data_IF_289322987929
#
_entry.id   IF_289322987929
#
_cell.length_a   1.000
_cell.length_b   1.000
_cell.length_c   1.000
_cell.angle_alpha   90.00
_cell.angle_beta   90.00
_cell.angle_gamma   90.00
#
_symmetry.space_group_name_H-M   'P 1'
#
loop_
_entity.id
_entity.type
_entity.pdbx_description
1 polymer ?
#
# COMPACT_ATOMS: atom_id res chain seq x y z
N UNK A 1 -26.14 -9.66 3.20
CA UNK A 1 -25.89 -11.21 3.04
C UNK A 1 -24.42 -11.64 1.90
N UNK A 2 -24.12 -12.73 2.45
CA UNK A 2 -23.19 -13.02 1.37
C UNK A 2 -23.52 -13.94 0.60
N UNK A 3 -23.36 -14.27 -1.07
CA UNK A 3 -24.27 -14.83 -1.12
C UNK A 3 -23.65 -16.80 -1.91
N UNK A 4 -24.38 -17.31 -1.82
CA UNK A 4 -23.92 -19.16 -1.66
C UNK A 4 -22.60 -19.05 -2.64
N UNK A 5 -22.53 -18.57 -3.37
CA UNK A 5 -21.13 -18.96 -4.52
C UNK A 5 -19.82 -18.34 -3.43
N UNK A 6 -19.84 -16.94 -2.90
CA UNK A 6 -18.53 -16.78 -2.02
C UNK A 6 -18.97 -17.39 -0.66
N UNK A 7 -19.86 -17.85 0.16
CA UNK A 7 -19.88 -18.81 0.79
C UNK A 7 -19.10 -19.98 0.36
N UNK A 8 -19.14 -20.53 -0.60
CA UNK A 8 -18.76 -21.74 -1.05
C UNK A 8 -16.99 -21.47 -1.32
N UNK A 9 -16.51 -20.35 -1.35
CA UNK A 9 -15.14 -20.06 -1.82
C UNK A 9 -14.44 -19.70 -0.14
N UNK A 10 -15.58 -19.06 0.87
CA UNK A 10 -14.78 -18.78 2.18
C UNK A 10 -15.03 -20.12 3.29
N UNK A 11 -15.68 -20.95 2.36
CA UNK A 11 -15.19 -22.51 2.74
C UNK A 11 -14.07 -22.92 2.87
N UNK A 12 -14.04 -22.82 1.60
CA UNK A 12 -12.32 -23.44 1.14
C UNK A 12 -11.15 -22.85 1.56
N UNK A 13 -11.68 -21.73 1.69
CA UNK A 13 -10.42 -20.41 3.04
C UNK A 13 -9.91 -20.61 3.85
N UNK A 14 -11.40 -21.25 4.42
CA UNK A 14 -11.25 -21.61 6.12
C UNK A 14 -10.71 -22.69 6.56
N UNK A 15 -11.14 -24.03 5.35
CA UNK A 15 -10.86 -25.03 5.63
C UNK A 15 -9.87 -25.36 6.59
N UNK A 16 -9.08 -24.49 6.05
CA UNK A 16 -7.18 -24.63 6.88
C UNK A 16 -7.11 -24.33 8.33
N UNK A 17 -7.80 -23.79 8.42
CA UNK A 17 -7.94 -23.26 10.41
C UNK A 17 -7.36 -24.35 11.20
N UNK A 18 -6.59 -24.06 11.88
CA UNK A 18 -6.26 -24.94 13.35
C UNK A 18 -7.16 -24.20 14.19
N UNK A 19 -6.52 -22.79 14.40
CA UNK A 19 -7.67 -21.84 16.04
C UNK A 19 -8.84 -21.44 16.03
N UNK A 20 -9.46 -21.67 16.91
CA UNK A 20 -10.90 -20.82 16.83
C UNK A 20 -10.73 -19.47 16.88
N UNK A 21 -11.79 -19.02 16.31
CA UNK A 21 -11.78 -17.25 16.36
C UNK A 21 -13.49 -17.23 16.55
N UNK A 22 -13.34 -15.92 17.41
CA UNK A 22 -14.67 -15.49 17.91
C UNK A 22 -14.74 -14.01 17.57
N UNK A 23 -15.70 -13.66 16.53
CA UNK A 23 -16.19 -12.27 15.90
C UNK A 23 -16.90 -12.08 17.80
N UNK A 24 -16.28 -11.17 18.77
CA UNK A 24 -17.08 -10.73 19.55
C UNK A 24 -17.18 -9.06 19.61
N UNK A 25 -18.62 -9.18 19.37
CA UNK A 25 -19.20 -8.11 18.40
C UNK A 25 -19.88 -7.15 19.44
N UNK A 26 -19.81 -5.75 20.44
CA UNK A 26 -20.22 -5.33 20.76
C UNK A 26 -20.73 -3.39 20.31
N UNK A 27 -22.29 -3.38 20.45
CA UNK A 27 -22.99 -2.30 19.31
C UNK A 27 -24.52 -2.38 20.34
N UNK A 28 -24.28 -0.71 19.90
CA UNK A 28 -25.67 -0.16 20.90
C UNK A 28 -26.82 -0.90 20.09
N UNK A 29 -27.97 -0.94 20.81
CA UNK A 29 -29.41 -1.64 20.65
C UNK A 29 -30.16 -1.29 19.46
N UNK A 30 -29.78 0.28 19.45
CA UNK A 30 -30.37 0.98 17.90
C UNK A 30 -29.50 1.40 17.52
N UNK A 31 -28.35 0.97 16.81
CA UNK A 31 -27.36 1.77 15.80
C UNK A 31 -27.74 0.81 14.14
N UNK A 32 -27.44 1.74 13.78
CA UNK A 32 -28.50 1.95 12.49
C UNK A 32 -27.81 0.81 11.63
N UNK A 33 -26.84 0.03 11.72
CA UNK A 33 -25.86 -0.64 10.97
C UNK A 33 -25.79 -2.17 11.99
N UNK A 34 -26.51 -2.30 13.09
CA UNK A 34 -26.27 -3.11 13.72
C UNK A 34 -26.51 -4.31 13.58
N UNK A 35 -28.02 -4.77 12.31
CA UNK A 35 -28.36 -5.82 11.64
C UNK A 35 -27.12 -6.09 10.81
N UNK A 36 -27.33 -5.26 9.86
CA UNK A 36 -25.79 -5.65 8.95
C UNK A 36 -24.30 -6.43 9.16
N UNK A 37 -24.15 -5.09 10.50
CA UNK A 37 -23.08 -6.21 11.16
C UNK A 37 -23.02 -7.74 11.28
N UNK A 38 -23.77 -7.60 12.34
CA UNK A 38 -24.69 -9.26 13.03
C UNK A 38 -25.03 -9.85 11.19
N UNK A 39 -25.04 -10.00 10.47
CA UNK A 39 -25.48 -10.66 9.51
C UNK A 39 -24.32 -10.84 8.48
N UNK A 40 -23.35 -9.91 8.17
CA UNK A 40 -22.24 -10.43 8.11
C UNK A 40 -21.18 -11.48 8.71
N UNK A 41 -20.84 -10.71 9.68
CA UNK A 41 -20.33 -12.19 10.84
C UNK A 41 -21.13 -13.06 11.25
N UNK A 42 -22.40 -13.34 10.96
CA UNK A 42 -22.46 -14.59 10.92
C UNK A 42 -22.59 -15.25 9.83
N UNK A 43 -23.23 -14.77 8.98
CA UNK A 43 -22.51 -15.09 7.45
C UNK A 43 -21.04 -15.67 7.02
N UNK A 44 -20.26 -15.12 7.82
CA UNK A 44 -19.12 -15.13 7.45
C UNK A 44 -18.42 -16.61 8.52
N UNK A 45 -19.07 -16.39 9.90
CA UNK A 45 -19.06 -17.38 11.23
C UNK A 45 -19.33 -18.86 10.30
N UNK A 46 -20.72 -18.67 9.28
CA UNK A 46 -21.42 -20.10 9.17
C UNK A 46 -20.04 -20.33 8.16
N UNK A 47 -19.53 -19.97 7.48
CA UNK A 47 -18.21 -20.59 6.57
C UNK A 47 -17.15 -21.99 7.75
N UNK A 48 -17.06 -22.19 8.44
CA UNK A 48 -16.12 -22.72 9.34
C UNK A 48 -16.64 -23.31 10.61
N UNK A 49 -16.31 -24.34 11.36
CA UNK A 49 -16.84 -24.90 12.59
C UNK A 49 -15.55 -24.08 13.48
N UNK A 50 -14.90 -23.54 12.89
CA UNK A 50 -13.69 -22.76 13.85
C UNK A 50 -13.95 -21.68 13.95
N UNK A 51 -14.65 -20.95 13.56
CA UNK A 51 -15.51 -19.56 13.23
C UNK A 51 -16.58 -19.50 14.22
N UNK A 52 -16.82 -18.58 15.30
CA UNK A 52 -18.37 -18.25 15.94
C UNK A 52 -18.28 -16.77 15.71
N UNK A 53 -18.92 -16.18 16.47
CA UNK A 53 -19.65 -14.78 16.96
C UNK A 53 -20.02 -14.58 18.28
N UNK A 54 -19.93 -13.15 18.84
CA UNK A 54 -21.23 -13.31 19.70
C UNK A 54 -21.41 -12.07 20.01
N UNK A 55 -22.58 -11.58 20.51
CA UNK A 55 -23.38 -9.93 20.38
C UNK A 55 -23.41 -9.86 22.04
N UNK A 56 -22.85 -8.41 22.12
CA UNK A 56 -23.11 -7.94 23.73
C UNK A 56 -23.73 -6.41 23.23
N UNK A 57 -24.51 -5.78 24.46
CA UNK A 57 -24.76 -4.23 23.71
C UNK A 57 -23.16 -3.73 23.81
N UNK A 58 -23.06 -2.59 23.10
CA UNK A 58 -22.34 -1.74 23.59
C UNK A 58 -22.64 -0.22 23.63
N UNK A 59 -21.46 0.75 23.55
CA UNK A 59 -21.94 2.29 22.91
C UNK A 59 -22.23 3.05 22.03
N UNK A 60 -21.23 2.13 20.80
CA UNK A 60 -20.50 2.29 19.51
C UNK A 60 -21.34 1.27 19.07
N UNK A 61 -20.98 1.11 17.54
CA UNK A 61 -20.56 0.00 16.65
C UNK A 61 -19.02 -0.42 17.27
N UNK A 62 -18.78 -1.47 17.58
CA UNK A 62 -17.17 -2.45 17.56
C UNK A 62 -17.44 -3.76 17.22
N UNK A 63 -16.34 -4.48 16.70
CA UNK A 63 -16.31 -6.04 17.11
C UNK A 63 -14.91 -5.96 16.91
N UNK A 64 -14.36 -7.22 17.85
CA UNK A 64 -12.28 -7.59 17.71
C UNK A 64 -12.95 -8.88 17.85
N UNK A 65 -11.63 -9.75 17.13
CA UNK A 65 -10.91 -11.04 16.64
C UNK A 65 -10.56 -11.66 17.92
N UNK A 66 -11.28 -12.44 18.48
CA UNK A 66 -10.39 -13.24 19.70
C UNK A 66 -9.84 -14.66 18.77
N UNK A 67 -8.59 -15.04 19.18
CA UNK A 67 -8.38 -16.51 18.93
C UNK A 67 -8.19 -17.12 20.02
N UNK A 68 -8.70 -18.33 19.70
CA UNK A 68 -8.65 -19.49 21.35
C UNK A 68 -8.96 -18.53 22.45
N UNK A 69 -10.09 -17.85 22.09
CA UNK A 69 -10.30 -16.65 23.85
C UNK A 69 -9.58 -15.65 24.02
N UNK A 70 -8.18 -15.56 23.19
CA UNK A 70 -7.50 -14.35 23.33
C UNK A 70 -7.60 -13.29 22.35
N UNK A 71 -7.47 -11.72 23.01
CA UNK A 71 -7.81 -10.97 22.03
C UNK A 71 -6.45 -10.82 21.09
N UNK A 72 -6.70 -10.81 19.82
CA UNK A 72 -5.88 -10.27 18.76
C UNK A 72 -5.48 -8.63 18.93
N UNK A 73 -6.22 -7.67 19.81
CA UNK A 73 -6.35 -6.33 19.60
C UNK A 73 -6.48 -5.69 18.25
N UNK A 74 -7.13 -6.70 17.46
CA UNK A 74 -7.47 -6.21 16.29
C UNK A 74 -9.44 -5.34 16.59
N UNK A 75 -9.40 -4.27 16.34
CA UNK A 75 -11.03 -3.39 16.69
C UNK A 75 -11.48 -2.76 15.01
N UNK A 76 -12.77 -3.39 14.77
CA UNK A 76 -13.49 -2.71 13.93
C UNK A 76 -14.50 -1.73 14.05
N UNK A 77 -14.29 -0.86 14.33
CA UNK A 77 -15.30 0.60 14.43
C UNK A 77 -15.86 0.25 12.98
N UNK A 78 -16.45 -0.98 12.10
CA UNK A 78 -16.84 -0.78 10.58
C UNK A 78 -17.80 -1.78 10.19
N UNK A 79 -18.58 -1.94 9.55
CA UNK A 79 -18.76 -2.94 9.06
C UNK A 79 -18.52 -3.58 8.07
N UNK A 80 -17.54 -4.15 7.45
CA UNK A 80 -16.31 -4.46 6.65
C UNK A 80 -16.93 -5.49 5.99
N UNK A 81 -17.15 -4.44 4.63
CA UNK A 81 -17.59 -5.38 3.56
C UNK A 81 -16.71 -4.55 2.54
N UNK A 82 -17.64 -4.71 1.22
CA UNK A 82 -16.60 -3.93 -0.14
C UNK A 82 -15.25 -4.50 -0.19
N UNK A 83 -13.95 -3.35 -0.68
CA UNK A 83 -12.90 -3.57 -0.31
C UNK A 83 -12.48 -4.30 1.34
N UNK A 84 -13.11 -4.00 2.31
CA UNK A 84 -12.34 -4.15 3.64
C UNK A 84 -12.82 -5.56 4.37
N UNK A 85 -13.30 -6.42 3.15
CA UNK A 85 -14.11 -7.68 3.55
C UNK A 85 -12.33 -8.23 3.55
N UNK A 86 -11.86 -8.23 2.36
CA UNK A 86 -10.38 -8.77 2.42
C UNK A 86 -9.66 -8.57 3.85
N UNK A 87 -9.75 -7.28 4.61
CA UNK A 87 -8.80 -7.19 5.71
C UNK A 87 -9.33 -8.09 6.90
N UNK A 88 -11.02 -8.48 6.84
CA UNK A 88 -11.20 -9.25 8.23
C UNK A 88 -10.51 -10.75 7.52
N UNK A 89 -11.20 -11.49 6.62
CA UNK A 89 -10.26 -12.34 6.31
C UNK A 89 -8.96 -12.68 6.60
N UNK A 90 -7.76 -11.62 5.64
CA UNK A 90 -6.59 -11.70 6.43
C UNK A 90 -6.20 -11.79 7.70
N UNK A 91 -6.63 -10.47 8.40
CA UNK A 91 -6.74 -10.49 9.90
C UNK A 91 -6.98 -12.42 10.27
N UNK A 92 -7.83 -12.97 10.24
CA UNK A 92 -8.18 -14.48 10.67
C UNK A 92 -6.78 -15.10 10.46
N UNK A 93 -6.59 -15.36 8.92
CA UNK A 93 -5.61 -16.00 8.18
C UNK A 93 -4.47 -15.86 8.67
N UNK A 94 -3.93 -14.72 8.97
CA UNK A 94 -2.35 -13.62 9.49
C UNK A 94 -2.42 -14.47 10.30
N UNK A 95 -3.16 -14.35 11.53
CA UNK A 95 -3.77 -14.89 13.05
C UNK A 95 -3.65 -16.41 12.89
N UNK A 96 -3.56 -17.17 11.97
CA UNK A 96 -3.19 -18.41 12.06
C UNK A 96 -2.67 -18.79 11.22
N UNK A 97 -1.72 -17.75 10.72
CA UNK A 97 -0.23 -18.17 10.28
C UNK A 97 -0.69 -18.71 8.71
N UNK A 98 -1.59 -18.46 8.01
CA UNK A 98 -1.95 -19.38 6.75
C UNK A 98 -2.21 -17.69 5.78
N UNK A 99 -1.75 -16.63 6.34
CA UNK A 99 -2.03 -15.30 5.29
C UNK A 99 -0.77 -15.35 4.19
N UNK A 100 -1.10 -14.97 2.97
CA UNK A 100 -0.49 -14.66 2.13
C UNK A 100 0.58 -13.87 2.05
N UNK A 101 0.36 -12.78 2.93
CA UNK A 101 1.06 -11.17 2.89
C UNK A 101 1.93 -11.72 4.84
N UNK A 102 1.83 -12.69 5.05
CA UNK A 102 2.92 -12.04 6.32
C UNK A 102 4.48 -11.95 5.94
N UNK A 103 5.21 -10.83 6.55
CA UNK A 103 6.43 -10.61 6.32
C UNK A 103 7.28 -12.30 6.79
N UNK A 104 8.98 -11.81 6.09
CA UNK A 104 9.46 -12.79 6.53
C UNK A 104 10.30 -12.52 7.93
N UNK A 105 11.60 -13.03 8.09
CA UNK A 105 12.08 -13.58 9.36
C UNK A 105 12.30 -12.22 10.07
N UNK A 106 13.16 -11.36 9.10
CA UNK A 106 14.07 -10.00 9.04
C UNK A 106 13.06 -9.03 9.29
N UNK A 107 11.88 -8.73 8.70
CA UNK A 107 10.46 -7.83 8.76
C UNK A 107 9.94 -8.02 10.20
N UNK A 108 9.96 -9.28 10.34
CA UNK A 108 9.06 -9.66 11.91
C UNK A 108 9.47 -9.19 12.51
N UNK A 109 11.13 -9.23 12.97
CA UNK A 109 11.96 -9.17 13.44
C UNK A 109 11.89 -7.74 14.35
N UNK A 110 12.21 -6.60 12.78
CA UNK A 110 11.74 -5.45 13.25
C UNK A 110 10.43 -4.77 13.31
N UNK A 111 9.28 -5.61 13.64
CA UNK A 111 8.15 -5.84 13.95
C UNK A 111 8.09 -5.39 15.60
N UNK A 112 8.68 -7.06 15.59
CA UNK A 112 8.97 -7.23 17.51
C UNK A 112 9.73 -6.36 18.00
N UNK A 113 10.40 -5.81 17.68
CA UNK A 113 11.60 -4.96 18.55
C UNK A 113 11.07 -3.97 18.31
N UNK A 114 9.75 -2.75 17.95
CA UNK A 114 9.43 -1.76 18.14
C UNK A 114 9.32 -1.38 19.70
N UNK A 115 9.50 -0.25 20.33
CA UNK A 115 9.32 -0.29 21.48
C UNK A 115 8.21 0.65 22.35
N UNK A 116 7.90 0.63 22.99
CA UNK A 116 6.69 1.18 23.84
C UNK A 116 5.25 0.52 23.63
N UNK A 117 4.61 0.85 24.14
CA UNK A 117 2.79 0.16 24.06
C UNK A 117 1.72 1.38 23.03
N UNK A 118 1.40 0.90 22.14
CA UNK A 118 1.05 2.16 21.50
C UNK A 118 -0.30 1.46 21.13
N UNK A 119 -1.86 2.34 20.35
CA UNK A 119 -2.81 2.65 19.95
C UNK A 119 -2.32 3.02 18.27
N UNK A 120 -2.62 1.98 17.13
CA UNK A 120 -2.79 2.73 16.15
C UNK A 120 -4.36 2.97 15.52
N UNK A 121 -4.70 4.17 14.76
CA UNK A 121 -6.17 3.91 14.15
C UNK A 121 -5.62 4.33 13.14
N UNK A 122 -7.21 3.61 11.86
CA UNK A 122 -6.79 3.80 10.67
C UNK A 122 -8.29 4.52 10.42
N UNK A 123 -8.46 5.60 9.88
CA UNK A 123 -9.61 5.97 9.19
C UNK A 123 -9.62 5.81 8.26
N UNK A 124 -10.76 4.99 7.86
CA UNK A 124 -10.58 4.20 6.08
C UNK A 124 -12.27 4.63 5.49
N UNK A 125 -12.18 4.44 4.30
CA UNK A 125 -14.01 4.12 3.72
C UNK A 125 -14.07 3.08 2.52
N UNK A 126 -14.89 2.10 2.50
CA UNK A 126 -15.24 0.91 2.14
C UNK A 126 -15.67 1.10 1.11
N UNK A 127 -15.16 2.59 0.15
CA UNK A 127 -15.19 2.50 -1.48
C UNK A 127 -13.66 2.52 -1.40
N UNK A 128 -12.49 2.48 -0.42
CA UNK A 128 -11.63 3.40 -1.00
C UNK A 128 -10.64 1.84 -1.35
N UNK A 129 -10.00 2.08 -2.33
CA UNK A 129 -9.37 0.82 -2.87
C UNK A 129 -8.14 0.78 -2.44
N UNK A 130 -7.24 1.87 -1.86
CA UNK A 130 -6.27 1.73 -1.27
C UNK A 130 -6.45 1.22 0.50
N UNK A 131 -7.63 1.50 0.97
CA UNK A 131 -7.23 1.42 2.57
C UNK A 131 -6.86 0.28 2.74
N UNK A 132 -7.28 -1.45 2.01
CA UNK A 132 -7.44 -2.30 2.44
C UNK A 132 -5.64 -2.99 2.64
N UNK A 133 -4.58 -2.23 1.90
CA UNK A 133 -3.34 -2.74 1.66
C UNK A 133 -2.76 -2.19 3.08
N UNK A 134 -3.69 -0.83 3.47
CA UNK A 134 -2.41 -0.12 4.96
C UNK A 134 -3.23 -1.01 6.39
N UNK A 135 -4.84 -1.20 6.09
CA UNK A 135 -5.42 -1.64 6.96
C UNK A 135 -4.90 -2.93 7.59
N UNK A 136 -4.44 -3.87 6.06
CA UNK A 136 -3.79 -5.44 5.99
C UNK A 136 -2.14 -5.13 7.22
N UNK A 137 -1.42 -4.32 6.86
CA UNK A 137 -0.19 -3.82 6.96
C UNK A 137 -0.27 -3.63 8.40
N UNK A 138 -0.76 -2.59 8.93
CA UNK A 138 -1.02 -2.51 10.44
C UNK A 138 -1.66 -3.66 11.35
N UNK A 139 -2.58 -4.53 10.87
CA UNK A 139 -3.19 -5.96 11.39
C UNK A 139 -2.20 -7.04 11.17
N UNK A 140 -0.98 -6.81 10.32
CA UNK A 140 -0.15 -7.68 10.78
C UNK A 140 0.77 -7.31 11.73
N UNK A 141 1.43 -6.17 11.23
CA UNK A 141 2.01 -5.18 12.93
C UNK A 141 1.58 -5.49 14.28
N UNK A 142 0.60 -5.23 14.27
CA UNK A 142 -0.17 -5.62 15.56
C UNK A 142 -0.38 -7.33 15.90
N UNK A 143 -0.41 -7.93 15.05
CA UNK A 143 -0.36 -9.50 15.54
C UNK A 143 1.00 -9.96 15.65
N UNK A 144 2.23 -9.30 15.10
CA UNK A 144 3.52 -9.36 15.14
C UNK A 144 3.75 -8.91 17.20
N UNK A 145 3.20 -7.40 17.19
CA UNK A 145 4.06 -7.27 18.08
C UNK A 145 2.14 -6.87 19.60
N UNK A 146 2.74 -7.51 20.26
CA UNK A 146 1.87 -7.71 21.61
C UNK A 146 1.51 -6.86 22.16
N UNK A 147 2.36 -5.63 22.35
CA UNK A 147 2.46 -4.11 22.71
C UNK A 147 1.52 -2.98 22.04
N UNK A 148 1.29 -3.29 20.35
CA UNK A 148 0.47 -2.57 19.40
C UNK A 148 -1.38 -3.28 19.29
N UNK A 149 -1.97 -1.96 19.27
CA UNK A 149 -3.33 -2.50 19.43
C UNK A 149 -3.85 -1.41 17.80
N UNK A 150 -4.87 -1.94 17.17
CA UNK A 150 -5.11 -1.42 15.91
C UNK A 150 -6.47 -1.26 15.80
N UNK A 151 -6.80 0.11 15.80
CA UNK A 151 -8.60 0.46 15.18
C UNK A 151 -8.80 0.65 14.33
N UNK A 152 -9.80 0.00 13.47
CA UNK A 152 -10.25 0.40 12.20
C UNK A 152 -11.50 1.17 12.13
N UNK A 153 -11.37 2.66 11.41
CA UNK A 153 -12.27 3.06 11.66
C UNK A 153 -12.92 3.46 10.40
N UNK A 154 -14.31 3.48 10.43
CA UNK A 154 -15.13 3.73 8.90
C UNK A 154 -16.06 5.35 8.77
N UNK A 155 -14.91 6.16 8.42
CA UNK A 155 -15.13 7.85 8.55
C UNK A 155 -16.49 7.93 8.60
N UNK A 156 -17.54 7.02 7.83
CA UNK A 156 -18.71 7.26 7.18
C UNK A 156 -19.55 7.34 8.90
N UNK A 157 -19.39 5.90 9.49
CA UNK A 157 -19.48 5.84 10.47
C UNK A 157 -19.65 6.88 11.77
N UNK A 158 -18.30 7.67 11.81
CA UNK A 158 -17.68 7.98 12.58
C UNK A 158 -17.43 9.78 12.93
N UNK A 159 -18.67 10.07 11.52
CA UNK A 159 -18.38 11.33 11.10
C UNK A 159 -17.44 12.60 11.94
N UNK A 160 -18.57 12.73 13.14
CA UNK A 160 -18.15 13.73 14.06
C UNK A 160 -16.77 13.83 14.72
N UNK A 161 -16.53 12.10 14.87
CA UNK A 161 -14.38 11.93 15.10
C UNK A 161 -13.67 12.59 13.92
N UNK A 162 -13.99 12.30 12.43
CA UNK A 162 -13.57 12.76 11.46
C UNK A 162 -13.66 14.19 11.56
N UNK A 163 -14.64 14.88 11.47
CA UNK A 163 -14.91 16.26 11.48
C UNK A 163 -13.80 17.13 12.01
N UNK A 164 -13.74 16.37 13.52
CA UNK A 164 -13.30 16.69 14.43
C UNK A 164 -11.37 16.90 14.72
N UNK A 165 -11.12 15.76 14.22
CA UNK A 165 -9.54 15.62 13.45
C UNK A 165 -9.22 16.11 12.31
N UNK A 166 -10.53 17.08 11.67
CA UNK A 166 -9.74 17.35 10.09
C UNK A 166 -9.37 16.33 9.21
N UNK A 167 -9.71 15.10 9.30
CA UNK A 167 -9.42 13.82 8.08
C UNK A 167 -10.20 14.46 6.99
N UNK A 168 -9.58 14.75 6.17
CA UNK A 168 -9.64 14.76 4.97
C UNK A 168 -9.65 13.67 3.70
N UNK A 169 -8.87 13.00 3.95
CA UNK A 169 -8.29 11.62 3.33
C UNK A 169 -7.66 10.43 3.45
N UNK A 170 -8.40 9.24 2.73
CA UNK A 170 -7.91 7.98 4.01
C UNK A 170 -7.21 7.14 2.71
N UNK A 171 -6.70 6.35 3.07
CA UNK A 171 -6.20 5.76 4.63
C UNK A 171 -5.85 6.82 5.37
N UNK A 172 -6.42 7.14 6.31
CA UNK A 172 -5.81 7.81 7.23
C UNK A 172 -4.94 7.21 8.87
N UNK A 173 -3.77 7.34 9.14
CA UNK A 173 -3.30 6.45 10.18
C UNK A 173 -2.59 7.64 11.20
N UNK A 174 -2.83 7.08 12.46
CA UNK A 174 -2.43 7.54 13.44
C UNK A 174 -2.28 6.80 14.57
N UNK A 175 -1.33 7.29 15.43
CA UNK A 175 -0.48 6.89 16.26
C UNK A 175 -0.69 7.71 17.35
N UNK A 176 -1.60 7.14 18.68
CA UNK A 176 -1.62 7.38 19.94
C UNK A 176 -2.73 8.91 19.97
N UNK A 177 -3.58 9.06 18.82
CA UNK A 177 -4.40 10.46 18.53
C UNK A 177 -2.98 11.54 17.64
N UNK A 178 -2.10 10.87 17.39
CA UNK A 178 -1.16 12.15 16.33
C UNK A 178 -1.40 11.46 15.09
N UNK A 179 -1.59 11.83 13.95
CA UNK A 179 -1.42 11.46 12.49
C UNK A 179 -0.03 10.81 12.17
N UNK A 180 0.49 10.05 11.66
CA UNK A 180 1.56 9.77 10.76
C UNK A 180 1.54 9.23 9.22
N UNK A 181 0.64 8.69 8.67
CA UNK A 181 0.18 9.04 7.55
C UNK A 181 -0.64 9.09 7.12
N UNK A 182 -0.56 9.47 5.69
CA UNK A 182 -2.37 9.44 5.01
C UNK A 182 -2.23 9.15 3.00
N UNK A 183 -2.77 8.23 2.95
CA UNK A 183 -2.89 7.97 1.68
C UNK A 183 -1.76 6.32 1.75
N UNK A 184 -2.20 5.80 0.08
CA UNK A 184 -1.75 4.55 0.33
C UNK A 184 -0.31 4.38 1.06
N UNK A 185 -0.17 2.85 1.81
CA UNK A 185 1.29 2.86 2.19
C UNK A 185 1.82 1.26 2.30
N UNK A 186 2.88 0.81 2.34
CA UNK A 186 3.23 -0.73 1.89
C UNK A 186 3.58 -0.78 3.40
N UNK A 187 3.86 -2.07 3.98
CA UNK A 187 4.08 -2.77 5.28
C UNK A 187 6.03 -1.99 5.25
N UNK A 188 6.29 -2.09 4.87
CA UNK A 188 7.37 -1.77 4.88
C UNK A 188 8.15 0.07 5.45
N UNK A 189 6.92 0.73 4.48
CA UNK A 189 7.26 1.95 4.77
C UNK A 189 6.10 2.74 6.13
N UNK A 190 5.35 2.16 6.10
CA UNK A 190 4.85 2.15 7.52
C UNK A 190 5.42 1.57 9.23
N UNK A 191 6.16 0.09 8.95
CA UNK A 191 7.34 0.08 9.75
C UNK A 191 8.79 1.53 10.13
N UNK A 192 8.70 1.72 8.67
CA UNK A 192 9.68 2.40 9.00
C UNK A 192 9.10 4.02 9.90
N UNK A 193 7.75 4.64 9.50
CA UNK A 193 7.48 5.42 10.08
C UNK A 193 7.29 5.31 11.40
N UNK A 194 6.82 3.78 12.51
CA UNK A 194 6.92 3.23 13.45
C UNK A 194 8.06 3.21 14.18
N UNK A 195 8.95 2.75 13.76
CA UNK A 195 10.67 3.15 14.39
C UNK A 195 10.79 4.47 13.98
N UNK A 196 10.92 5.03 13.19
CA UNK A 196 10.92 6.55 13.67
C UNK A 196 10.35 7.11 15.02
N UNK A 197 9.28 6.67 15.10
CA UNK A 197 8.34 7.33 15.97
C UNK A 197 8.18 7.11 17.48
N UNK A 198 8.79 5.25 17.53
CA UNK A 198 8.45 4.62 18.82
C UNK A 198 10.12 4.26 19.05
N UNK A 199 10.89 4.39 17.77
CA UNK A 199 12.02 3.97 18.58
C UNK A 199 12.10 2.22 18.76
N UNK A 200 13.28 1.55 18.58
CA UNK A 200 13.77 0.60 18.42
C UNK A 200 14.26 -0.18 20.01
N UNK A 201 13.92 -1.20 20.58
CA UNK A 201 14.23 -1.45 22.02
C UNK A 201 15.79 -2.08 21.67
N UNK A 202 16.50 -1.56 23.08
CA UNK A 202 18.12 -1.52 22.77
C UNK A 202 18.34 -3.21 22.84
N UNK A 203 17.41 -3.92 23.02
CA UNK A 203 18.16 -5.70 22.49
C UNK A 203 17.83 -5.72 21.38
N UNK A 204 17.30 -4.99 20.48
CA UNK A 204 17.32 -4.82 19.11
C UNK A 204 18.89 -5.12 18.41
N UNK A 205 19.44 -6.25 18.00
CA UNK A 205 20.78 -6.86 17.17
C UNK A 205 20.36 -6.04 15.94
N UNK A 206 20.74 -5.44 15.08
CA UNK A 206 20.52 -5.46 13.24
C UNK A 206 21.23 -6.82 12.65
N UNK A 207 20.43 -7.50 11.87
CA UNK A 207 20.58 -8.52 11.51
C UNK A 207 21.78 -8.00 10.62
N UNK A 208 23.15 -8.63 10.54
CA UNK A 208 24.57 -8.68 9.94
C UNK A 208 24.64 -9.50 9.39
N UNK A 209 24.00 -10.73 9.22
CA UNK A 209 23.91 -11.92 7.91
C UNK A 209 23.75 -11.29 6.76
N UNK A 210 25.38 -11.79 5.95
CA UNK A 210 25.27 -11.33 4.53
C UNK A 210 25.17 -12.80 3.62
N UNK A 211 24.06 -11.88 2.77
CA UNK A 211 23.51 -13.04 2.06
C UNK A 211 24.27 -12.91 0.56
N UNK A 212 24.91 -14.00 0.04
CA UNK A 212 25.40 -14.20 -1.09
C UNK A 212 24.66 -14.81 -2.33
N UNK A 213 24.31 -14.43 -3.62
CA UNK A 213 23.65 -14.64 -4.71
C UNK A 213 24.99 -14.65 -5.79
N UNK A 214 24.39 -14.89 -7.22
CA UNK A 214 25.56 -14.43 -8.42
C UNK A 214 24.42 -13.12 -8.86
N UNK A 215 23.43 -12.88 -8.78
CA UNK A 215 22.95 -11.47 -8.98
C UNK A 215 22.08 -10.93 -7.90
N UNK A 216 22.35 -9.70 -7.65
CA UNK A 216 21.45 -8.74 -7.24
C UNK A 216 20.34 -8.27 -8.01
N UNK A 217 18.83 -7.82 -7.74
CA UNK A 217 18.45 -6.99 -8.61
C UNK A 217 18.05 -6.08 -7.09
N UNK A 218 18.13 -4.63 -7.00
CA UNK A 218 17.48 -3.70 -6.79
C UNK A 218 16.16 -2.75 -7.32
N UNK A 219 15.25 -3.36 -7.13
CA UNK A 219 13.88 -3.04 -7.18
C UNK A 219 13.01 -3.83 -8.13
N UNK A 220 11.23 -4.02 -7.28
CA UNK A 220 10.54 -5.20 -7.60
C UNK A 220 9.38 -4.72 -8.64
N UNK A 221 9.81 -3.26 -9.55
CA UNK A 221 8.77 -4.00 -10.57
C UNK A 221 8.98 -4.03 -11.45
N UNK A 222 8.29 -3.73 -12.93
CA UNK A 222 8.06 -4.81 -14.27
C UNK A 222 9.58 -5.26 -14.47
N UNK A 223 10.74 -4.00 -14.92
CA UNK A 223 11.53 -4.29 -15.12
C UNK A 223 12.42 -5.31 -14.21
N UNK A 224 12.51 -5.12 -12.86
CA UNK A 224 13.38 -5.74 -11.76
C UNK A 224 13.03 -7.00 -11.88
N UNK A 225 11.77 -7.50 -12.01
CA UNK A 225 10.92 -9.17 -11.80
C UNK A 225 11.43 -9.46 -13.32
N UNK A 226 11.64 -8.83 -14.63
CA UNK A 226 11.92 -9.67 -15.98
C UNK A 226 13.42 -9.68 -15.83
N UNK A 227 14.20 -8.66 -15.31
CA UNK A 227 15.54 -9.17 -14.89
C UNK A 227 16.22 -10.24 -14.47
N UNK A 228 15.42 -10.56 -12.95
CA UNK A 228 15.36 -11.53 -12.14
C UNK A 228 14.97 -12.83 -12.95
N UNK A 229 13.93 -13.44 -13.33
CA UNK A 229 13.25 -14.40 -14.20
C UNK A 229 14.66 -14.26 -15.29
N UNK A 230 15.07 -13.78 -16.19
CA UNK A 230 15.96 -14.19 -17.22
C UNK A 230 17.36 -13.92 -16.52
N UNK A 231 17.84 -13.59 -15.31
CA UNK A 231 18.88 -14.41 -14.92
C UNK A 231 18.56 -15.47 -14.26
N UNK A 232 17.49 -15.98 -13.28
CA UNK A 232 17.37 -17.43 -12.55
C UNK A 232 16.97 -18.40 -13.85
N UNK A 233 16.64 -17.95 -14.97
CA UNK A 233 16.50 -19.07 -16.23
C UNK A 233 17.77 -19.74 -16.79
N UNK A 234 18.73 -18.87 -16.47
CA UNK A 234 20.54 -19.07 -16.80
C UNK A 234 21.16 -19.81 -15.72
N UNK A 235 20.28 -20.42 -14.76
CA UNK A 235 20.75 -20.97 -13.23
C UNK A 235 21.45 -20.00 -12.38
N UNK A 236 21.16 -18.93 -12.47
CA UNK A 236 21.81 -18.14 -11.48
C UNK A 236 20.96 -17.90 -10.14
N UNK A 237 21.79 -17.92 -8.70
CA UNK A 237 20.45 -17.47 -7.87
C UNK A 237 20.82 -15.69 -7.69
N UNK A 238 19.59 -15.53 -7.60
CA UNK A 238 19.16 -13.98 -7.73
C UNK A 238 17.70 -13.83 -6.07
N UNK A 239 18.75 -12.07 -6.04
CA UNK A 239 18.01 -12.05 -5.20
C UNK A 239 17.41 -10.52 -5.72
N UNK A 240 15.85 -10.46 -5.61
CA UNK A 240 15.39 -9.13 -5.83
C UNK A 240 15.20 -8.52 -4.41
N UNK A 241 15.42 -7.19 -4.15
CA UNK A 241 15.34 -6.15 -2.80
C UNK A 241 14.76 -5.39 -3.16
N UNK A 242 13.35 -4.88 -2.90
CA UNK A 242 12.82 -4.09 -3.35
C UNK A 242 11.40 -3.87 -1.57
N UNK A 243 11.43 -2.26 -1.98
CA UNK A 243 10.35 -2.26 -1.29
C UNK A 243 8.74 -3.19 -1.38
N UNK A 244 8.43 -3.12 -2.52
CA UNK A 244 7.65 -3.89 -2.63
C UNK A 244 7.74 -4.80 -4.30
N UNK A 245 6.80 -5.94 -4.60
CA UNK A 245 6.49 -6.29 -5.59
C UNK A 245 5.73 -5.76 -6.64
N UNK A 246 5.74 -5.29 -7.66
CA UNK A 246 5.15 -4.66 -8.92
C UNK A 246 5.36 -3.04 -8.89
N UNK A 247 6.23 -2.66 -7.74
CA UNK A 247 6.46 -1.13 -8.01
C UNK A 247 5.53 -0.02 -8.10
N UNK A 248 5.69 0.61 -8.85
CA UNK A 248 4.68 1.95 -9.02
C UNK A 248 3.36 1.25 -9.73
N UNK A 249 3.01 -0.16 -10.35
CA UNK A 249 2.11 -0.68 -11.26
C UNK A 249 0.97 -1.10 -9.84
N UNK A 250 1.53 -0.60 -9.09
CA UNK A 250 0.62 -1.26 -7.78
C UNK A 250 -0.61 0.29 -7.69
N UNK A 251 0.07 1.54 -7.91
CA UNK A 251 -0.55 2.70 -7.83
C UNK A 251 -1.24 2.95 -8.78
N UNK A 252 -1.50 1.97 -9.72
CA UNK A 252 -2.52 1.80 -11.52
C UNK A 252 -3.63 1.46 -11.32
N UNK A 253 -5.04 2.15 -11.16
CA UNK A 253 -6.29 1.74 -11.06
C UNK A 253 -6.64 0.54 -12.59
N UNK A 254 -6.21 1.07 -13.72
CA UNK A 254 -6.34 0.67 -15.44
C UNK A 254 -5.12 0.48 -15.79
N UNK A 255 -4.50 -0.96 -16.34
CA UNK A 255 -3.15 -0.89 -17.39
C UNK A 255 -4.18 -1.78 -18.80
N UNK A 256 -3.74 -0.71 -19.70
CA UNK A 256 -4.12 -1.14 -21.02
C UNK A 256 -3.16 -1.38 -22.38
N UNK A 257 -1.73 -1.17 -21.92
CA UNK A 257 -0.56 -0.86 -22.53
C UNK A 257 0.67 -1.96 -22.30
N UNK A 258 -0.08 -2.98 -21.63
CA UNK A 258 0.73 -4.60 -21.39
C UNK A 258 0.51 -5.29 -22.78
N UNK A 259 1.73 -5.53 -23.67
CA UNK A 259 1.86 -6.34 -24.83
C UNK A 259 1.12 -7.71 -24.69
N UNK A 260 0.03 -8.25 -25.41
CA UNK A 260 -0.61 -9.49 -24.72
C UNK A 260 -1.65 -9.39 -23.54
N UNK A 261 -1.75 -8.31 -22.81
CA UNK A 261 -2.97 -8.02 -21.76
C UNK A 261 -3.36 -7.13 -22.06
N UNK A 262 -5.12 -7.10 -22.55
CA UNK A 262 -5.95 -6.22 -23.37
C UNK A 262 -6.15 -5.04 -21.98
N UNK A 263 -5.99 -5.96 -20.62
CA UNK A 263 -6.45 -5.42 -19.83
C UNK A 263 -6.47 -5.67 -18.80
N UNK A 264 -5.99 -4.88 -17.24
CA UNK A 264 -5.53 -5.78 -16.25
C UNK A 264 -5.71 -4.30 -15.29
N UNK A 265 -5.67 -5.03 -13.75
CA UNK A 265 -5.23 -3.66 -13.08
C UNK A 265 -3.94 -3.01 -12.00
N UNK A 266 -3.10 -2.51 -11.44
CA UNK A 266 -2.36 -2.51 -11.28
C UNK A 266 -1.68 -3.68 -10.03
N UNK A 267 -2.86 -4.01 -9.20
CA UNK A 267 -2.40 -4.72 -8.26
C UNK A 267 -2.97 -6.14 -8.97
N UNK A 268 -3.57 -6.42 -9.64
CA UNK A 268 -3.27 -8.04 -10.69
C UNK A 268 -2.39 -8.03 -11.18
N UNK A 269 -1.69 -7.06 -12.11
CA UNK A 269 -0.37 -7.63 -12.28
C UNK A 269 0.91 -7.78 -11.17
N UNK A 270 0.76 -7.02 -10.82
CA UNK A 270 1.82 -6.91 -9.10
C UNK A 270 1.88 -8.31 -8.75
N UNK A 271 0.53 -8.93 -8.94
CA UNK A 271 0.59 -10.36 -8.08
C UNK A 271 0.55 -11.25 -9.00
N UNK A 272 0.54 -11.12 -9.71
CA UNK A 272 0.72 -11.97 -11.62
C UNK A 272 2.43 -11.91 -11.20
N UNK A 273 3.19 -10.56 -11.43
CA UNK A 273 4.96 -10.91 -11.33
C UNK A 273 5.43 -11.50 -9.90
N UNK A 274 4.96 -11.35 -8.84
CA UNK A 274 5.17 -11.85 -7.69
C UNK A 274 4.93 -13.09 -8.12
N UNK A 275 3.89 -14.04 -8.22
CA UNK A 275 3.88 -15.31 -8.47
C UNK A 275 4.59 -16.00 -9.75
N UNK A 276 5.06 -15.04 -10.65
CA UNK A 276 6.12 -15.57 -11.78
C UNK A 276 7.16 -15.50 -11.39
N UNK A 277 7.79 -14.60 -10.58
CA UNK A 277 8.79 -14.84 -9.32
C UNK A 277 9.04 -16.21 -8.52
N UNK A 278 8.06 -16.05 -7.92
CA UNK A 278 8.03 -17.51 -6.84
C UNK A 278 7.99 -18.91 -8.04
N UNK A 279 7.70 -18.68 -8.95
CA UNK A 279 8.03 -20.36 -9.83
C UNK A 279 9.60 -20.73 -10.38
N UNK A 280 10.47 -19.51 -9.52
CA UNK A 280 11.61 -19.95 -9.96
C UNK A 280 12.40 -20.44 -8.36
N UNK A 281 13.11 -21.64 -8.19
CA UNK A 281 13.25 -22.08 -6.62
C UNK A 281 14.49 -21.44 -6.57
N UNK A 282 15.40 -20.78 -7.36
CA UNK A 282 16.96 -19.68 -7.20
C UNK A 282 16.42 -18.22 -7.28
N UNK A 283 15.13 -17.84 -7.31
CA UNK A 283 15.06 -16.71 -6.78
C UNK A 283 14.34 -16.51 -5.68
N UNK A 284 15.62 -15.65 -4.71
CA UNK A 284 15.01 -15.20 -3.30
C UNK A 284 14.54 -13.78 -3.59
N UNK A 285 13.19 -13.75 -3.09
CA UNK A 285 11.63 -12.48 -2.85
C UNK A 285 12.82 -11.33 -1.82
N UNK A 286 12.50 -10.89 -1.49
CA UNK A 286 13.59 -9.53 -0.58
C UNK A 286 12.68 -8.42 -0.54
N UNK A 287 11.55 -8.52 -0.54
CA UNK A 287 10.05 -7.29 -0.44
C UNK A 287 10.58 -6.78 1.41
N UNK A 288 9.70 -5.87 1.01
CA UNK A 288 9.67 -4.61 2.59
C UNK A 288 11.02 -3.97 3.08
N UNK A 289 11.74 -3.81 1.71
CA UNK A 289 13.15 -3.58 2.00
C UNK A 289 13.73 -2.54 1.89
N UNK A 290 14.03 -1.61 2.23
CA UNK A 290 14.57 0.15 2.06
C UNK A 290 15.90 -0.36 1.91
N UNK A 291 16.31 -0.27 0.76
CA UNK A 291 17.96 -0.34 0.31
C UNK A 291 18.30 1.54 0.62
N UNK A 292 19.49 1.24 1.83
CA UNK A 292 19.92 2.34 2.08
C UNK A 292 21.48 3.29 1.47
N UNK A 293 21.65 1.31 1.36
CA UNK A 293 23.72 2.21 0.74
C UNK A 293 23.65 1.22 -0.59
N UNK A 294 24.89 1.28 -1.28
CA UNK A 294 25.46 0.58 -1.74
C UNK A 294 26.86 0.68 -1.69
N UNK A 295 27.94 -0.28 -2.14
CA UNK A 295 29.13 -0.14 -1.92
C UNK A 295 29.73 -1.38 -2.54
N UNK A 296 31.39 -1.20 -2.60
CA UNK A 296 32.14 -2.33 -3.08
C UNK A 296 32.87 -3.04 -2.22
N UNK A 297 32.82 -4.26 -2.08
CA UNK A 297 33.90 -4.60 -0.88
C UNK A 297 34.28 -6.33 -1.66
N UNK A 298 35.74 -6.40 -2.15
CA UNK A 298 36.52 -7.30 -2.44
C UNK A 298 36.29 -7.88 -3.60
N UNK A 299 35.14 -6.94 -4.72
CA UNK A 299 35.06 -7.01 -5.89
C UNK A 299 33.45 -7.53 -6.08
N UNK A 300 33.03 -7.86 -4.65
CA UNK A 300 31.43 -8.31 -4.24
C UNK A 300 30.54 -6.18 -4.38
N UNK A 301 29.69 -6.44 -5.39
CA UNK A 301 28.18 -5.43 -5.01
C UNK A 301 27.30 -5.38 -3.94
N UNK A 302 27.54 -4.76 -3.06
CA UNK A 302 27.00 -5.16 -1.50
C UNK A 302 26.00 -3.86 -1.54
N UNK A 303 24.22 -4.73 -1.27
CA UNK A 303 23.49 -3.84 -1.00
C UNK A 303 23.34 -3.48 0.47
N UNK A 304 22.85 -2.85 1.07
CA UNK A 304 22.46 -2.65 2.92
C UNK A 304 21.13 -2.14 2.88
N UNK A 305 20.61 -2.76 3.21
CA UNK A 305 18.81 -2.39 3.77
C UNK A 305 18.73 -1.78 5.33
N UNK A 306 17.60 -0.92 5.10
CA UNK A 306 17.43 -0.79 6.84
C UNK A 306 17.14 -1.90 7.69
N UNK A 307 18.15 -2.22 9.00
CA UNK A 307 17.86 -3.10 9.54
C UNK A 307 19.47 -3.64 9.33
N UNK A 308 20.20 -2.94 8.55
CA UNK A 308 20.97 -3.87 8.93
C UNK A 308 22.09 -4.97 8.00
N UNK A 309 20.52 -5.99 7.63
CA UNK A 309 20.74 -7.27 6.02
C UNK A 309 21.20 -6.48 4.87
N UNK A 310 22.53 -7.64 5.08
CA UNK A 310 23.49 -7.37 3.58
C UNK A 310 23.02 -8.35 2.56
N UNK A 311 23.19 -7.97 1.28
CA UNK A 311 22.87 -8.59 -0.10
C UNK A 311 24.58 -8.65 -0.78
N UNK A 312 25.20 -9.58 -0.99
CA UNK A 312 26.44 -9.46 -2.05
C UNK A 312 26.53 -10.14 -3.39
N UNK A 313 26.90 -9.48 -4.03
CA UNK A 313 26.93 -10.54 -5.48
C UNK A 313 28.00 -10.09 -6.38
N UNK A 314 28.54 -10.44 -7.35
CA UNK A 314 29.73 -9.76 -8.10
C UNK A 314 28.86 -9.23 -9.11
N UNK A 315 27.34 -9.29 -9.49
CA UNK A 315 26.83 -8.36 -10.04
C UNK A 315 25.42 -7.81 -9.58
N UNK A 316 25.29 -6.85 -10.08
CA UNK A 316 23.79 -5.97 -9.70
C UNK A 316 23.57 -5.39 -10.74
N UNK A 317 21.86 -5.77 -10.84
CA UNK A 317 21.20 -4.57 -12.17
C UNK A 317 20.25 -3.69 -11.09
N UNK A 318 20.31 -2.01 -11.20
CA UNK A 318 19.76 -1.35 -10.93
C UNK A 318 18.60 -1.22 -11.76
N UNK A 319 17.09 -1.45 -11.13
CA UNK A 319 16.16 -1.53 -12.01
C UNK A 319 15.04 -0.74 -10.24
N UNK A 320 15.42 0.21 -9.47
CA UNK A 320 14.52 0.91 -8.53
C UNK A 320 13.89 2.31 -9.26
N UNK A 321 13.34 1.75 -10.56
CA UNK A 321 12.35 3.01 -11.25
C UNK A 321 12.40 4.69 -10.95
N UNK A 322 11.56 4.85 -11.07
CA UNK A 322 10.97 6.76 -10.58
C UNK A 322 10.22 6.99 -9.35
N UNK A 323 10.69 8.11 -8.75
CA UNK A 323 9.67 8.68 -8.25
C UNK A 323 9.04 9.98 -8.12
N UNK A 324 7.33 10.28 -7.98
CA UNK A 324 7.23 11.59 -8.16
C UNK A 324 7.92 12.70 -8.11
N UNK A 325 7.66 14.05 -8.15
CA UNK A 325 8.58 15.27 -6.79
C UNK A 325 7.15 15.58 -6.99
N UNK A 326 6.62 15.35 -5.45
CA UNK A 326 6.07 16.32 -4.64
C UNK A 326 6.42 18.11 -4.82
N UNK A 327 5.07 18.57 -4.58
CA UNK A 327 5.19 20.13 -4.87
C UNK A 327 5.85 20.18 -2.59
N UNK A 328 5.17 19.33 -1.75
CA UNK A 328 5.30 19.19 -0.55
C UNK A 328 4.46 20.59 -0.11
N UNK A 329 3.81 21.36 -0.88
CA UNK A 329 2.80 22.16 -0.04
C UNK A 329 1.72 21.76 0.45
N UNK A 330 0.83 23.02 1.13
CA UNK A 330 -0.51 22.77 1.88
C UNK A 330 -1.21 22.30 0.93
N UNK A 331 -2.42 21.54 1.61
CA UNK A 331 -3.49 20.44 0.13
C UNK A 331 -2.72 19.58 -0.49
N UNK A 332 -1.48 19.47 -1.16
CA UNK A 332 -1.70 18.51 -2.17
C UNK A 332 -1.62 17.22 -1.44
N UNK A 333 -1.28 17.10 -0.37
CA UNK A 333 -1.37 15.52 0.36
C UNK A 333 -2.48 14.81 0.35
N UNK A 334 -3.34 16.16 0.96
CA UNK A 334 -4.65 15.47 0.82
C UNK A 334 -5.64 15.90 -0.12
N UNK A 335 -5.55 16.37 -1.70
CA UNK A 335 -6.33 16.27 -2.54
C UNK A 335 -5.75 15.01 -3.83
N UNK A 336 -4.53 14.11 -3.14
CA UNK A 336 -3.84 13.40 -4.19
C UNK A 336 -5.53 12.10 -4.21
N UNK A 337 -5.65 12.07 -5.44
CA UNK A 337 -6.89 11.24 -5.61
C UNK A 337 -8.31 12.22 -6.23
N UNK A 338 -8.03 13.20 -5.71
CA UNK A 338 -9.20 14.03 -5.45
C UNK A 338 -9.05 15.06 -6.52
N UNK A 339 -8.33 15.42 -6.98
CA UNK A 339 -8.07 16.45 -7.89
C UNK A 339 -6.57 16.62 -7.91
N UNK A 340 -5.50 15.90 -7.18
CA UNK A 340 -4.13 15.90 -7.29
C UNK A 340 -3.94 14.87 -7.61
N UNK A 341 -3.26 14.20 -9.45
CA UNK A 341 -2.70 13.03 -10.07
C UNK A 341 -1.27 13.29 -10.37
N UNK A 342 -0.86 12.05 -10.33
CA UNK A 342 0.91 12.23 -10.89
C UNK A 342 0.70 11.54 -12.32
N UNK A 343 -0.08 10.12 -12.90
CA UNK A 343 -0.21 10.19 -13.81
C UNK A 343 -1.16 10.37 -15.60
N UNK A 344 -0.88 11.34 -16.03
CA UNK A 344 -2.01 11.42 -17.20
C UNK A 344 -2.25 10.58 -17.52
N UNK A 345 -1.83 9.62 -18.24
CA UNK A 345 -2.20 8.07 -18.39
C UNK A 345 -3.45 7.32 -17.48
N UNK A 346 -2.75 7.16 -16.37
CA UNK A 346 -4.20 6.64 -15.32
C UNK A 346 -5.37 7.74 -15.21
N UNK A 347 -5.05 8.25 -14.72
CA UNK A 347 -6.17 9.69 -14.20
C UNK A 347 -6.44 10.86 -15.29
N UNK A 348 -5.82 10.74 -16.73
CA UNK A 348 -6.53 11.94 -17.56
C UNK A 348 -8.10 11.52 -17.69
N UNK A 349 -8.32 10.32 -18.03
CA UNK A 349 -9.67 10.10 -18.17
C UNK A 349 -10.88 10.56 -17.53
N UNK A 350 -10.15 10.69 -15.88
CA UNK A 350 -11.38 11.64 -14.87
C UNK A 350 -11.44 13.13 -15.08
N UNK A 351 -10.77 13.34 -15.86
CA UNK A 351 -10.54 14.66 -15.92
C UNK A 351 -11.35 15.35 -17.66
N UNK A 352 -11.91 14.42 -18.20
CA UNK A 352 -12.43 14.63 -19.49
C UNK A 352 -13.51 15.68 -19.39
N UNK A 353 -12.49 16.81 -20.71
CA UNK A 353 -14.08 18.36 -20.75
C UNK A 353 -12.97 18.75 -19.29
N UNK A 354 -12.50 18.60 -18.24
CA UNK A 354 -12.28 19.84 -16.97
C UNK A 354 -11.28 20.38 -17.32
N UNK A 355 -10.84 21.60 -16.79
CA UNK A 355 -9.54 22.67 -16.80
C UNK A 355 -9.05 21.91 -16.13
N UNK A 356 -7.61 21.74 -16.24
CA UNK A 356 -6.48 20.88 -15.30
C UNK A 356 -4.98 21.69 -15.53
N UNK A 357 -4.21 21.69 -14.96
CA UNK A 357 -3.55 22.58 -14.35
C UNK A 357 -2.16 21.30 -14.10
N UNK A 358 -1.04 21.59 -15.19
CA UNK A 358 0.61 20.68 -15.21
C UNK A 358 1.45 21.53 -14.69
N UNK A 359 1.74 21.10 -13.37
CA UNK A 359 2.83 22.03 -12.83
C UNK A 359 4.46 21.43 -13.18
N UNK A 360 5.05 21.64 -13.42
CA UNK A 360 6.31 21.78 -14.29
C UNK A 360 6.64 21.45 -15.66
N UNK A 361 7.77 22.06 -15.92
CA UNK A 361 7.81 22.50 -17.49
C UNK A 361 9.32 21.42 -17.95
N UNK A 362 8.85 20.39 -17.46
CA UNK A 362 10.64 19.46 -17.98
C UNK A 362 9.80 18.74 -18.70
N UNK A 363 10.12 17.63 -19.50
CA UNK A 363 9.76 16.68 -20.12
C UNK A 363 8.65 15.89 -19.89
N UNK A 364 8.94 15.47 -18.58
CA UNK A 364 7.49 14.92 -18.08
C UNK A 364 6.13 15.66 -17.81
N UNK A 365 6.57 16.78 -17.85
CA UNK A 365 5.31 17.67 -17.45
C UNK A 365 4.68 18.55 -18.82
N UNK A 366 5.65 18.37 -20.48
CA UNK A 366 5.08 18.95 -21.00
C UNK A 366 4.39 17.47 -21.83
N UNK A 367 5.29 16.27 -22.05
CA UNK A 367 4.26 15.42 -22.56
C UNK A 367 2.77 15.07 -21.70
N UNK A 368 2.70 15.24 -20.65
CA UNK A 368 1.72 15.40 -19.89
C UNK A 368 0.86 16.05 -19.89
N UNK A 369 1.15 17.24 -20.11
CA UNK A 369 0.58 18.68 -20.95
C UNK A 369 -0.25 18.23 -22.51
N UNK A 370 0.55 18.08 -23.09
CA UNK A 370 0.27 17.15 -24.32
C UNK A 370 -0.71 16.06 -24.71
N UNK A 371 -0.51 15.13 -24.05
CA UNK A 371 -1.46 14.04 -23.75
C UNK A 371 -2.97 14.55 -22.86
N UNK A 372 -2.43 15.52 -22.07
CA UNK A 372 -3.86 15.61 -21.20
C UNK A 372 -4.92 16.74 -22.40
N UNK A 373 -4.34 17.76 -23.08
CA UNK A 373 -4.76 18.45 -23.96
C UNK A 373 -5.90 17.31 -25.14
N UNK A 374 -5.48 16.29 -25.29
CA UNK A 374 -6.36 15.69 -26.12
C UNK A 374 -7.74 15.09 -25.63
N UNK A 375 -7.78 15.42 -23.99
CA UNK A 375 -8.69 14.21 -23.27
C UNK A 375 -9.47 15.67 -22.67
N UNK A 376 -8.85 16.63 -21.83
CA UNK A 376 -9.48 18.28 -21.03
C UNK A 376 -9.84 19.43 -21.87
N UNK A 377 -11.17 19.99 -21.63
CA UNK A 377 -10.97 21.41 -22.16
C UNK A 377 -10.38 22.48 -22.58
N UNK A 378 -9.25 22.47 -21.03
CA UNK A 378 -7.76 23.40 -21.07
C UNK A 378 -6.89 22.55 -20.46
N UNK A 379 -5.57 22.98 -20.75
CA UNK A 379 -4.45 22.89 -19.85
C UNK A 379 -3.82 23.87 -19.67
N UNK A 380 -3.43 24.63 -18.45
CA UNK A 380 -2.57 25.25 -18.14
C UNK A 380 -1.26 24.75 -17.71
N UNK A 381 -0.11 24.69 -18.31
CA UNK A 381 1.43 24.69 -17.82
C UNK A 381 2.09 25.70 -16.80
N UNK A 382 2.38 25.64 -14.88
CA UNK A 382 2.71 26.39 -14.48
C UNK A 382 4.45 25.72 -14.48
N UNK A 383 5.20 26.61 -14.80
CA UNK A 383 6.84 26.75 -14.37
C UNK A 383 7.25 27.52 -13.38
N UNK A 384 7.82 26.94 -13.13
CA UNK A 384 8.36 27.74 -11.90
C UNK A 384 9.62 28.86 -12.36
N UNK A 385 10.71 28.48 -13.06
CA UNK A 385 11.62 28.79 -14.03
C UNK A 385 10.70 29.61 -15.05
N UNK A 386 12.17 31.00 -15.59
CA UNK A 386 11.69 31.58 -16.77
C UNK A 386 11.38 31.42 -18.09
N UNK A 387 11.88 29.58 -18.12
CA UNK A 387 11.93 29.56 -19.44
C UNK A 387 11.53 27.72 -18.61
N UNK A 388 11.06 26.71 -20.07
CA UNK A 388 10.42 25.50 -20.08
C UNK A 388 11.98 24.78 -20.65
N UNK A 389 12.07 23.87 -20.09
CA UNK A 389 13.30 22.73 -19.75
C UNK A 389 13.35 21.78 -20.27
N UNK A 390 11.61 21.45 -21.04
CA UNK A 390 11.78 20.27 -22.04
C UNK A 390 12.32 20.60 -22.87
N UNK A 391 12.52 19.13 -23.68
CA UNK A 391 13.12 19.22 -25.30
C UNK A 391 12.70 20.26 -26.81
N UNK A 392 12.89 20.65 -27.09
CA UNK A 392 12.86 22.03 -28.33
C UNK A 392 11.21 20.82 -28.96
N UNK A 393 11.32 20.06 -29.45
CA UNK A 393 10.71 19.28 -30.03
C UNK A 393 9.02 18.69 -29.30
N UNK A 394 8.78 18.98 -27.89
CA UNK A 394 7.71 18.44 -26.91
C UNK A 394 7.32 20.33 -26.70
N UNK A 395 8.16 21.49 -26.68
CA UNK A 395 8.10 22.84 -26.41
C UNK A 395 7.37 23.01 -27.61
N UNK A 396 7.79 22.82 -29.11
CA UNK A 396 7.07 23.04 -30.32
C UNK A 396 5.51 22.73 -30.62
N UNK A 397 5.50 21.50 -30.11
CA UNK A 397 4.51 20.32 -30.45
C UNK A 397 3.62 20.94 -29.36
N UNK A 398 3.85 21.03 -27.90
CA UNK A 398 2.79 22.03 -27.04
C UNK A 398 2.43 23.08 -27.16
N UNK A 399 2.91 24.03 -28.33
CA UNK A 399 2.85 25.92 -28.71
C UNK A 399 1.99 25.28 -29.83
N UNK A 400 1.79 24.20 -30.81
CA UNK A 400 0.95 24.09 -31.62
C UNK A 400 -0.81 23.67 -31.16
N UNK A 401 -0.89 23.65 -29.87
CA UNK A 401 -2.10 22.90 -29.68
C UNK A 401 -2.85 24.42 -28.70
N UNK A 402 -4.07 24.53 -29.36
CA UNK A 402 -5.03 25.72 -28.88
C UNK A 402 -5.79 25.84 -27.80
N UNK A 403 -5.65 24.34 -27.15
CA UNK A 403 -6.40 24.98 -25.63
C UNK A 403 -5.01 24.59 -24.17
N UNK A 404 -3.75 24.87 -24.65
CA UNK A 404 -2.88 25.00 -23.70
C UNK A 404 -2.51 26.10 -23.35
N UNK A 405 -2.23 26.78 -22.33
CA UNK A 405 -1.56 28.10 -21.56
C UNK A 405 -0.39 27.53 -21.21
N UNK A 406 0.87 28.44 -21.50
CA UNK A 406 2.63 27.92 -20.51
C UNK A 406 2.32 29.56 -19.46
N UNK A 407 2.66 29.34 -17.90
CA UNK A 407 2.49 30.75 -17.00
C UNK A 407 4.13 30.20 -16.65
N UNK A 408 5.00 30.96 -17.15
CA UNK A 408 6.45 30.83 -16.61
C UNK A 408 6.43 31.45 -15.43
N UNK A 409 7.71 31.33 -14.85
CA UNK A 409 8.02 32.33 -13.36
C UNK A 409 6.58 32.35 -12.05
N UNK A 410 5.90 31.09 -11.92
CA UNK A 410 5.09 30.61 -11.12
C UNK A 410 4.98 29.77 -10.41
N UNK A 411 5.00 30.35 -8.91
CA UNK A 411 4.91 29.09 -7.79
C UNK A 411 3.63 29.10 -7.33
N UNK A 412 3.28 27.37 -7.25
CA UNK A 412 2.19 27.02 -6.90
C UNK A 412 2.65 27.16 -5.27
N UNK A 413 1.45 27.79 -4.41
CA UNK A 413 1.91 27.60 -2.82
C UNK A 413 1.37 27.43 -1.97
N UNK A 414 -0.21 26.55 -2.54
CA UNK A 414 -1.04 25.30 -1.69
C UNK A 414 -1.94 25.38 -3.21
N UNK A 415 -2.95 23.72 -2.43
CA UNK A 415 -3.62 23.46 -3.55
C UNK A 415 -4.79 23.84 -2.31
N UNK A 416 -6.12 23.88 -3.12
CA UNK A 416 -7.24 24.27 -2.28
C UNK A 416 -8.69 23.29 -2.62
#
# INVERSE_FOLDING_TARGET
>A
MLDTAFKAQLKQIFAGLDAEYVFDIAVHPQHESRNELIELLEDTASCSDKLSYTVRDGEELEFRILRNGEDLRIYFQAVPNGHEFSSLLLAVLNADGKGKNLPDEATRRRIEHLQGNATLTTYMSLSCTNCPDVVQALNVITLLNPRISHRIVDGALSAEEVQRLNIQAVPSVWLDGTSIHVGRSTLGELLDKLESKMGTDSSFQPVTEERHFDVLVAGGGPTGVAAAIYSARKGLKVAVVAGCIGGQVNETVGIENVISVPYTTGQTLAADLRTHLSHYENITICDNRQIETFSLQEGQKVLTVKGGEKFLAPALIIATGASWRKLNVPGEAEYIGRGVAFCPHCDGPFYKGKHVAVIGGGNSGIEAAIDLAGICSKVTVLEFMDTLKADQVLQDKLHSLTNVEVLTSVQTLEVQ
#
